data_IF_288129435840
#
_entry.id   IF_288129435840
#
_cell.length_a   1.000
_cell.length_b   1.000
_cell.length_c   1.000
_cell.angle_alpha   90.00
_cell.angle_beta   90.00
_cell.angle_gamma   90.00
#
_symmetry.space_group_name_H-M   'P 1'
#
loop_
_entity.id
_entity.type
_entity.pdbx_description
1 polymer ?
#
# COMPACT_ATOMS: atom_id res chain seq x y z
N UNK A 1 -51.75 -10.56 23.01
CA UNK A 1 -51.56 -9.31 22.51
C UNK A 1 -50.83 -8.09 23.55
N UNK A 2 -49.30 -8.32 23.48
CA UNK A 2 -49.09 -7.40 23.62
C UNK A 2 -46.93 -7.96 23.89
N UNK A 3 -46.10 -7.48 22.87
CA UNK A 3 -44.80 -6.99 22.90
C UNK A 3 -43.86 -7.53 23.60
N UNK A 4 -43.56 -8.55 22.82
CA UNK A 4 -42.11 -8.91 22.82
C UNK A 4 -40.41 -7.56 22.89
N UNK A 5 -40.45 -7.49 24.25
CA UNK A 5 -39.29 -5.97 24.49
C UNK A 5 -38.08 -6.48 23.65
N UNK A 6 -38.06 -6.16 22.53
CA UNK A 6 -36.40 -6.18 21.91
C UNK A 6 -35.46 -5.59 22.43
N UNK A 7 -34.45 -6.27 22.79
CA UNK A 7 -33.23 -6.44 23.66
C UNK A 7 -32.09 -5.40 22.69
N UNK A 8 -32.06 -4.19 23.34
CA UNK A 8 -31.14 -3.23 22.86
C UNK A 8 -29.50 -3.78 23.07
N UNK A 9 -29.16 -3.83 22.13
CA UNK A 9 -27.63 -4.48 22.34
C UNK A 9 -27.09 -2.76 22.56
N UNK A 10 -25.61 -3.03 23.64
CA UNK A 10 -25.51 -1.97 23.97
C UNK A 10 -24.43 -1.13 23.03
N UNK A 11 -25.31 -0.25 22.05
CA UNK A 11 -24.10 0.42 20.98
C UNK A 11 -22.71 1.19 21.72
N UNK A 12 -21.45 0.68 21.84
CA UNK A 12 -20.69 0.72 21.75
C UNK A 12 -20.22 2.38 21.16
N UNK A 13 -20.25 3.11 21.73
CA UNK A 13 -20.00 4.57 21.49
C UNK A 13 -19.23 4.66 21.98
N UNK A 14 -18.07 5.69 21.60
CA UNK A 14 -16.99 6.12 21.63
C UNK A 14 -17.02 7.84 22.70
N UNK A 15 -17.48 7.58 23.81
CA UNK A 15 -17.05 9.27 24.16
C UNK A 15 -15.99 9.90 23.77
N UNK A 16 -16.20 10.73 23.20
CA UNK A 16 -15.46 12.02 22.74
C UNK A 16 -14.77 12.76 24.36
N UNK A 17 -13.29 11.84 24.49
CA UNK A 17 -12.80 12.51 25.99
C UNK A 17 -12.69 14.11 25.85
N UNK A 18 -13.46 14.54 26.64
CA UNK A 18 -13.54 16.09 26.89
C UNK A 18 -12.15 16.63 27.78
N UNK A 19 -11.44 17.60 26.40
CA UNK A 19 -10.19 18.21 27.11
C UNK A 19 -10.09 18.87 28.49
N UNK A 20 -9.84 17.95 29.28
CA UNK A 20 -9.44 18.14 30.76
C UNK A 20 -7.73 18.98 30.54
N UNK A 21 -7.97 20.22 30.32
CA UNK A 21 -6.62 20.99 30.29
C UNK A 21 -5.99 20.93 31.78
N UNK A 22 -4.92 20.81 32.10
CA UNK A 22 -4.31 20.89 32.90
C UNK A 22 -3.59 22.54 33.24
N UNK A 23 -3.86 23.33 34.08
CA UNK A 23 -3.80 24.12 34.79
C UNK A 23 -1.88 24.85 34.60
N UNK A 24 -1.15 23.62 33.57
CA UNK A 24 0.21 23.90 33.83
C UNK A 24 1.11 24.05 32.75
N UNK A 25 1.33 24.68 31.70
CA UNK A 25 2.49 24.31 30.79
C UNK A 25 3.31 24.17 31.07
N UNK A 26 3.64 22.74 31.58
CA UNK A 26 5.19 21.96 31.18
C UNK A 26 5.07 21.68 30.01
N UNK A 27 6.28 22.99 29.39
CA UNK A 27 6.49 22.46 27.83
C UNK A 27 6.99 21.01 28.31
N UNK A 28 6.04 19.69 27.68
CA UNK A 28 6.57 18.82 27.77
C UNK A 28 7.69 18.94 26.48
N UNK A 29 8.77 18.40 26.60
CA UNK A 29 9.16 18.72 25.00
C UNK A 29 8.79 17.16 24.78
N UNK A 30 7.86 16.93 24.11
CA UNK A 30 7.46 15.44 23.98
C UNK A 30 8.38 15.32 22.21
N UNK A 31 9.18 14.34 23.04
CA UNK A 31 9.90 13.56 21.51
C UNK A 31 9.32 13.25 20.34
N UNK A 32 10.56 13.62 19.64
CA UNK A 32 9.82 13.80 18.00
C UNK A 32 9.23 12.41 17.50
N UNK A 33 7.95 12.36 17.33
CA UNK A 33 8.10 11.21 16.31
C UNK A 33 8.40 10.52 15.51
N UNK A 34 8.99 9.44 15.40
CA UNK A 34 9.70 9.02 14.24
C UNK A 34 9.02 7.78 13.54
N UNK A 35 8.13 7.70 14.48
CA UNK A 35 6.92 6.64 13.37
C UNK A 35 5.77 7.46 12.69
N UNK A 36 5.34 8.76 12.91
CA UNK A 36 5.06 9.30 12.09
C UNK A 36 5.06 9.28 10.46
N UNK A 37 6.36 9.75 10.33
CA UNK A 37 6.67 9.17 8.45
C UNK A 37 6.92 7.70 8.30
N UNK A 38 7.06 7.12 8.67
CA UNK A 38 7.10 5.25 8.93
C UNK A 38 5.83 5.42 8.84
N UNK A 39 4.26 5.44 9.25
CA UNK A 39 2.75 5.33 9.07
C UNK A 39 2.73 5.80 7.53
N UNK A 40 3.31 7.03 7.51
CA UNK A 40 3.21 7.55 5.77
C UNK A 40 3.33 6.79 4.78
N UNK A 41 4.93 6.29 4.86
CA UNK A 41 5.24 5.71 4.58
C UNK A 41 4.58 3.92 3.83
N UNK A 42 4.53 3.47 5.33
CA UNK A 42 3.09 2.37 4.83
C UNK A 42 2.12 2.67 4.37
N UNK A 43 1.30 3.82 4.71
CA UNK A 43 0.15 3.98 3.50
C UNK A 43 0.17 4.20 2.37
N UNK A 44 1.45 4.94 1.74
CA UNK A 44 1.81 5.20 0.56
C UNK A 44 1.53 4.03 -0.34
N UNK A 45 2.76 2.97 0.57
CA UNK A 45 2.93 1.56 -0.34
C UNK A 45 1.89 0.66 -0.04
N UNK A 46 1.11 0.55 1.08
CA UNK A 46 0.16 -0.35 1.23
C UNK A 46 -0.94 -0.19 0.08
N UNK A 47 -1.08 1.13 -0.23
CA UNK A 47 -2.57 1.85 -1.36
C UNK A 47 -1.69 1.17 -2.47
N UNK A 48 -0.18 1.76 -3.15
CA UNK A 48 0.13 1.49 -4.26
C UNK A 48 0.03 -0.04 -4.62
N UNK A 49 0.12 -0.67 -3.39
CA UNK A 49 0.39 -2.37 -3.57
C UNK A 49 -1.30 -2.64 -4.16
N UNK A 50 -2.14 -1.81 -3.45
CA UNK A 50 -3.57 -2.32 -3.57
C UNK A 50 -4.05 -1.84 -5.43
N UNK A 51 -3.38 -1.05 -5.42
CA UNK A 51 -3.46 0.28 -6.94
C UNK A 51 -2.50 -0.94 -7.66
N UNK A 52 -1.68 -1.33 -7.92
CA UNK A 52 -0.99 -2.58 -8.60
C UNK A 52 -1.85 -3.87 -9.05
N UNK A 53 -2.33 -4.29 -7.99
CA UNK A 53 -3.51 -5.59 -8.18
C UNK A 53 -4.65 -4.81 -9.49
N UNK A 54 -4.75 -3.38 -8.76
CA UNK A 54 -6.29 -3.75 -9.56
C UNK A 54 -5.78 -3.14 -11.00
N UNK A 55 -4.85 -2.35 -11.16
CA UNK A 55 -4.44 -2.44 -12.70
C UNK A 55 -3.91 -3.57 -13.90
N UNK A 56 -3.71 -4.24 -12.79
CA UNK A 56 -3.46 -5.60 -13.28
C UNK A 56 -4.67 -6.25 -13.68
N UNK A 57 -5.45 -6.13 -12.78
CA UNK A 57 -6.71 -6.77 -12.97
C UNK A 57 -7.74 -6.23 -13.97
N UNK A 58 -7.80 -5.51 -14.25
CA UNK A 58 -7.98 -4.16 -15.43
C UNK A 58 -7.29 -4.77 -16.70
N UNK A 59 -6.18 -5.45 -16.87
CA UNK A 59 -5.74 -5.83 -18.34
C UNK A 59 -6.72 -7.27 -19.00
N UNK A 60 -7.64 -7.71 -18.24
CA UNK A 60 -8.66 -8.45 -18.53
C UNK A 60 -7.89 -9.80 -19.47
N UNK A 61 -6.51 -10.03 -19.30
CA UNK A 61 -6.20 -10.69 -19.65
C UNK A 61 -4.93 -11.71 -18.88
N UNK A 62 -5.49 -11.90 -18.08
CA UNK A 62 -5.57 -12.54 -16.60
C UNK A 62 -5.61 -14.08 -17.22
N UNK A 63 -5.13 -15.09 -17.32
CA UNK A 63 -5.61 -16.38 -18.10
C UNK A 63 -4.86 -17.21 -16.57
N UNK A 64 -4.14 -17.89 -15.51
CA UNK A 64 -4.32 -18.57 -14.90
C UNK A 64 -5.09 -17.86 -13.23
N UNK A 65 -5.46 -17.11 -13.49
CA UNK A 65 -6.48 -16.78 -12.38
C UNK A 65 -7.70 -15.88 -12.93
N UNK A 66 -8.84 -15.99 -12.67
CA UNK A 66 -9.41 -14.91 -12.74
C UNK A 66 -9.58 -13.01 -12.59
N UNK A 67 -8.39 -13.26 -11.04
CA UNK A 67 -8.67 -12.03 -10.64
C UNK A 67 -7.18 -12.71 -9.95
N UNK A 68 -6.22 -11.44 -9.79
CA UNK A 68 -5.48 -11.34 -8.86
C UNK A 68 -5.95 -10.68 -7.29
N UNK A 69 -5.51 -11.41 -6.14
CA UNK A 69 -5.80 -11.31 -4.88
C UNK A 69 -4.82 -10.88 -3.84
N UNK A 70 -3.29 -10.85 -4.65
CA UNK A 70 -2.41 -10.63 -3.78
C UNK A 70 -1.27 -9.72 -4.93
N UNK A 71 0.00 -9.63 -3.96
CA UNK A 71 0.92 -8.93 -4.76
C UNK A 71 2.13 -9.53 -5.37
N UNK A 72 2.30 -10.99 -4.72
CA UNK A 72 2.56 -12.12 -5.07
C UNK A 72 2.49 -12.58 -6.55
N UNK A 73 1.09 -12.79 -6.80
CA UNK A 73 0.34 -12.92 -7.42
C UNK A 73 0.93 -12.30 -9.09
N UNK A 74 0.95 -10.64 -9.24
CA UNK A 74 1.42 -9.47 -9.61
C UNK A 74 2.41 -10.09 -10.10
N UNK A 75 3.77 -10.19 -8.82
CA UNK A 75 4.95 -10.70 -9.10
C UNK A 75 4.89 -12.05 -10.29
N UNK A 76 4.45 -12.93 -9.70
CA UNK A 76 3.87 -13.76 -10.78
C UNK A 76 3.68 -13.89 -12.20
N UNK A 77 2.68 -12.86 -12.33
CA UNK A 77 2.63 -12.23 -13.96
C UNK A 77 3.78 -11.71 -14.31
N UNK A 78 4.43 -10.67 -14.01
CA UNK A 78 5.55 -10.06 -14.32
C UNK A 78 6.54 -10.65 -14.35
N UNK A 79 7.09 -11.88 -14.09
CA UNK A 79 8.37 -12.76 -13.98
C UNK A 79 7.76 -13.62 -14.98
N UNK A 80 6.42 -14.45 -15.67
CA UNK A 80 5.63 -15.33 -16.80
C UNK A 80 5.66 -16.45 -16.14
N UNK A 81 5.71 -16.36 -14.83
CA UNK A 81 5.75 -17.84 -14.00
C UNK A 81 4.20 -18.30 -13.88
N UNK A 82 3.73 -18.42 -15.39
CA UNK A 82 2.67 -18.97 -15.07
C UNK A 82 1.73 -19.85 -16.58
N UNK A 83 1.02 -20.61 -16.38
CA UNK A 83 0.66 -22.10 -17.37
C UNK A 83 -0.29 -21.33 -18.85
N UNK A 84 0.32 -20.32 -19.23
CA UNK A 84 -0.31 -19.95 -20.33
C UNK A 84 -0.47 -20.49 -21.52
N UNK A 85 -1.71 -21.05 -22.19
CA UNK A 85 -1.19 -21.92 -23.30
C UNK A 85 -2.00 -20.67 -24.66
N UNK A 86 -0.64 -20.75 -25.28
CA UNK A 86 -0.55 -19.66 -26.19
C UNK A 86 -0.10 -18.58 -26.77
N UNK A 87 0.75 -18.01 -25.90
CA UNK A 87 1.83 -17.27 -25.98
C UNK A 87 3.53 -17.76 -26.41
N UNK A 88 3.97 -17.52 -27.62
CA UNK A 88 5.26 -17.73 -27.94
C UNK A 88 5.93 -16.70 -27.58
N UNK A 89 7.01 -16.38 -26.86
CA UNK A 89 7.44 -15.72 -26.32
C UNK A 89 7.93 -15.03 -24.57
N UNK A 90 8.62 -14.12 -24.70
CA UNK A 90 8.82 -13.67 -22.57
C UNK A 90 7.23 -13.01 -22.56
N UNK A 91 6.55 -14.06 -21.74
CA UNK A 91 5.30 -13.72 -21.21
C UNK A 91 5.31 -12.92 -19.73
N UNK A 92 6.50 -12.69 -19.56
CA UNK A 92 6.67 -11.72 -18.33
C UNK A 92 6.52 -10.09 -18.92
N UNK A 93 7.17 -9.57 -20.19
CA UNK A 93 7.46 -8.64 -21.07
C UNK A 93 6.32 -8.05 -21.27
N UNK A 94 5.35 -8.89 -21.70
CA UNK A 94 3.37 -8.91 -22.35
C UNK A 94 3.10 -8.13 -20.71
N UNK A 95 3.14 -8.46 -19.96
CA UNK A 95 2.45 -7.91 -18.84
C UNK A 95 3.07 -6.79 -17.79
N UNK A 96 4.50 -6.63 -17.95
CA UNK A 96 5.70 -5.60 -17.97
C UNK A 96 4.88 -4.42 -18.62
N UNK A 97 4.89 -4.44 -19.97
CA UNK A 97 4.36 -3.70 -20.71
C UNK A 97 3.33 -3.18 -20.44
N UNK A 98 2.20 -4.33 -20.44
CA UNK A 98 1.06 -3.45 -20.01
C UNK A 98 0.56 -3.01 -18.49
N UNK A 99 0.90 -3.38 -18.00
CA UNK A 99 1.29 -2.42 -16.48
C UNK A 99 1.52 -1.16 -16.64
N UNK A 100 2.97 -1.36 -17.35
CA UNK A 100 3.55 0.22 -17.37
C UNK A 100 2.45 1.24 -18.57
N UNK A 101 1.99 0.74 -19.35
CA UNK A 101 0.68 1.31 -19.91
C UNK A 101 -0.25 2.06 -19.17
N UNK A 102 -0.81 1.06 -18.60
CA UNK A 102 -2.13 1.49 -17.73
C UNK A 102 -1.32 2.18 -16.26
N UNK A 103 -0.37 2.10 -15.95
CA UNK A 103 0.24 3.72 -15.26
C UNK A 103 0.33 4.82 -15.68
N UNK A 104 1.18 4.84 -16.68
CA UNK A 104 0.91 5.89 -17.80
C UNK A 104 -0.45 6.67 -18.04
N UNK A 105 -1.33 5.08 -18.22
CA UNK A 105 -2.69 6.43 -18.44
C UNK A 105 -3.14 6.72 -17.09
N UNK A 106 -3.15 6.23 -16.05
CA UNK A 106 -4.16 6.39 -14.91
C UNK A 106 -3.37 7.52 -14.13
N UNK A 107 -2.11 7.33 -14.06
CA UNK A 107 -1.28 8.13 -13.72
C UNK A 107 -0.28 9.61 -13.89
N UNK A 108 -0.24 9.45 -15.63
CA UNK A 108 0.76 10.52 -16.34
C UNK A 108 2.38 9.99 -15.76
N UNK A 109 2.45 9.15 -15.36
CA UNK A 109 3.74 8.49 -15.07
C UNK A 109 4.67 8.27 -16.20
N UNK A 110 5.58 9.26 -16.97
CA UNK A 110 6.61 8.32 -17.98
C UNK A 110 7.71 7.84 -18.17
N UNK A 111 8.56 7.84 -16.64
CA UNK A 111 9.70 7.03 -16.36
C UNK A 111 9.38 5.53 -16.20
N UNK A 112 8.20 5.41 -16.08
CA UNK A 112 7.96 3.81 -16.08
C UNK A 112 7.74 3.04 -17.09
N UNK A 113 8.57 2.01 -17.55
CA UNK A 113 8.93 1.22 -18.58
C UNK A 113 8.60 -0.24 -18.25
N UNK A 114 8.51 -1.26 -19.32
CA UNK A 114 8.40 -2.54 -19.26
C UNK A 114 10.08 -3.57 -19.03
N UNK A 115 10.84 -2.61 -18.67
CA UNK A 115 12.21 -2.87 -18.05
C UNK A 115 12.35 -2.82 -16.32
N UNK A 116 11.83 -1.50 -16.24
CA UNK A 116 11.90 -1.24 -14.54
C UNK A 116 10.76 -1.52 -13.51
N UNK A 117 9.47 -1.57 -14.51
CA UNK A 117 8.26 -1.83 -13.25
C UNK A 117 7.96 -2.75 -12.72
N UNK A 118 8.54 -4.33 -12.89
CA UNK A 118 9.05 -4.81 -12.25
C UNK A 118 9.74 -4.60 -10.87
N UNK A 119 10.53 -4.03 -10.86
CA UNK A 119 11.75 -3.57 -10.01
C UNK A 119 10.64 -3.09 -9.03
N UNK A 120 10.09 -1.63 -9.20
CA UNK A 120 9.22 -0.47 -8.47
C UNK A 120 8.24 -1.70 -8.22
N UNK A 121 7.30 -2.78 -8.80
CA UNK A 121 6.61 -3.42 -7.95
C UNK A 121 7.17 -4.16 -6.76
N UNK A 122 7.98 -5.03 -7.42
CA UNK A 122 8.86 -5.30 -5.77
C UNK A 122 9.49 -4.61 -4.56
N UNK A 123 9.95 -3.51 -5.26
CA UNK A 123 10.46 -2.52 -3.79
C UNK A 123 9.40 -1.93 -3.70
N UNK A 124 8.23 -1.44 -4.26
CA UNK A 124 6.25 -1.59 -3.10
C UNK A 124 6.42 -2.58 -2.15
N UNK A 125 6.03 -3.56 -2.58
CA UNK A 125 6.28 -4.74 -2.07
C UNK A 125 7.41 -4.92 -0.40
N UNK A 126 8.29 -4.36 -1.26
CA UNK A 126 10.00 -4.55 0.13
C UNK A 126 9.76 -3.58 0.88
N UNK A 127 9.14 -1.79 0.71
CA UNK A 127 8.75 -1.08 1.44
C UNK A 127 7.69 -1.21 2.07
N UNK A 128 6.44 -1.44 1.84
CA UNK A 128 5.38 -2.50 3.06
C UNK A 128 5.61 -3.14 3.95
N UNK A 129 6.08 -4.05 3.13
CA UNK A 129 7.13 -5.10 4.65
C UNK A 129 7.70 -4.48 5.56
N UNK A 130 8.83 -4.09 5.35
CA UNK A 130 9.89 -3.22 6.05
C UNK A 130 9.44 -2.19 6.95
N UNK A 131 8.25 -1.59 6.47
CA UNK A 131 7.44 -0.15 6.90
C UNK A 131 5.96 -0.87 8.22
N UNK A 132 5.33 -1.96 7.31
CA UNK A 132 4.93 -2.41 8.59
C UNK A 132 5.40 -3.37 9.52
N UNK A 133 6.76 -4.40 9.03
CA UNK A 133 7.58 -4.44 10.45
C UNK A 133 8.42 -3.67 11.35
N UNK A 134 8.87 -2.48 11.23
CA UNK A 134 9.53 -1.52 11.77
C UNK A 134 8.10 -0.74 12.38
N UNK A 135 6.93 -0.65 12.27
CA UNK A 135 5.67 -0.06 12.76
C UNK A 135 5.26 -1.38 14.00
N UNK A 136 5.44 -2.44 13.58
CA UNK A 136 4.71 -3.42 14.77
C UNK A 136 5.82 -3.68 15.54
N UNK A 137 7.10 -3.38 15.35
CA UNK A 137 8.23 -3.34 16.56
C UNK A 137 8.31 -2.03 17.37
N UNK A 138 8.44 -1.11 16.95
CA UNK A 138 8.45 0.26 17.07
C UNK A 138 6.45 0.95 18.10
N UNK A 139 5.89 0.50 17.64
CA UNK A 139 4.64 1.25 18.10
C UNK A 139 4.59 1.36 19.45
N UNK A 140 5.18 0.71 19.98
CA UNK A 140 4.90 1.48 21.53
C UNK A 140 6.14 2.14 21.88
N UNK A 141 7.11 2.73 21.11
CA UNK A 141 8.39 3.18 21.16
C UNK A 141 8.77 4.38 19.92
N UNK A 142 7.64 5.04 19.51
CA UNK A 142 7.46 5.88 18.59
C UNK A 142 8.72 6.59 18.13
N UNK A 143 9.49 7.14 19.72
CA UNK A 143 10.61 7.53 18.89
C UNK A 143 12.03 7.33 18.40
N UNK A 144 11.97 5.82 19.50
CA UNK A 144 12.66 4.75 18.20
C UNK A 144 13.04 4.17 17.13
N UNK A 145 12.11 4.78 16.28
CA UNK A 145 11.42 3.89 15.21
C UNK A 145 12.65 4.44 14.21
N UNK A 146 13.01 3.26 13.24
CA UNK A 146 13.81 3.42 12.31
C UNK A 146 13.93 4.63 11.39
N UNK A 147 14.68 4.64 10.66
CA UNK A 147 14.52 5.61 9.10
C UNK A 147 14.50 4.61 8.36
N UNK A 148 13.53 4.57 7.19
CA UNK A 148 13.81 3.67 6.13
C UNK A 148 14.07 4.87 4.67
N UNK A 149 15.33 4.74 4.00
CA UNK A 149 15.61 5.36 2.82
C UNK A 149 14.62 4.98 1.65
N UNK A 150 14.34 5.69 1.37
CA UNK A 150 13.77 5.51 -0.17
C UNK A 150 14.01 6.47 -1.33
N UNK A 151 14.82 6.04 -2.27
CA UNK A 151 14.61 7.10 -3.43
C UNK A 151 13.48 7.97 -3.84
N UNK A 152 13.85 9.47 -4.07
CA UNK A 152 13.17 10.14 -3.87
C UNK A 152 12.08 10.24 -5.04
N UNK A 153 12.73 9.66 -6.35
CA UNK A 153 11.95 9.39 -7.52
C UNK A 153 10.89 8.45 -7.27
N UNK A 154 11.40 7.75 -6.43
CA UNK A 154 10.88 6.18 -6.48
C UNK A 154 9.38 6.54 -5.14
N UNK A 155 9.73 7.20 -4.31
CA UNK A 155 8.85 8.23 -3.66
C UNK A 155 7.81 8.78 -3.84
N UNK A 156 8.19 9.68 -5.30
CA UNK A 156 6.88 10.99 -5.95
C UNK A 156 6.04 9.58 -6.91
N UNK A 157 7.00 8.87 -7.66
CA UNK A 157 5.81 7.69 -8.11
C UNK A 157 4.95 6.82 -7.52
N UNK A 158 5.38 7.10 -6.11
CA UNK A 158 4.87 5.86 -5.12
C UNK A 158 3.24 6.77 -4.46
N UNK A 159 3.80 8.15 -4.52
CA UNK A 159 2.50 9.43 -3.62
C UNK A 159 1.44 9.37 -5.39
N UNK A 160 2.03 9.55 -6.13
CA UNK A 160 0.96 9.66 -7.10
C UNK A 160 -0.07 8.41 -7.36
N UNK A 161 0.38 7.36 -7.35
CA UNK A 161 -0.23 6.14 -7.47
C UNK A 161 -0.90 5.82 -6.48
N UNK A 162 -0.75 6.16 -5.46
CA UNK A 162 -1.64 6.65 -3.84
C UNK A 162 -2.60 7.65 -3.65
N UNK A 163 -2.42 8.41 -4.43
CA UNK A 163 -3.46 9.44 -4.83
C UNK A 163 -3.08 10.52 -3.15
N UNK A 164 -1.78 10.57 -2.76
CA UNK A 164 -1.61 11.24 -1.21
C UNK A 164 -0.35 12.57 -2.17
N UNK A 165 -1.02 13.62 -1.85
CA UNK A 165 -0.23 15.30 -2.42
C UNK A 165 -0.15 15.78 -1.11
#
# INVERSE_FOLDING_TARGET
MAHMSAGRMPQTGYELLRASTPRTFKYYEAKPDRAAPLSILNRIALVACERFILLMNNTVLLTKHHRLANMQQVVDYLLGNHDDIGCNGDRGDFYRRKLAEQIYINFGIHNITHQNVLNLVRDTLQLEEDTRQALAIYGSERSAAPYIRVDDQVLDVLARIADMH
#
